data_IF_951481745879
#
_entry.id   IF_951481745879
#
_cell.length_a   1.000
_cell.length_b   1.000
_cell.length_c   1.000
_cell.angle_alpha   90.00
_cell.angle_beta   90.00
_cell.angle_gamma   90.00
#
_symmetry.space_group_name_H-M   'P 1'
#
loop_
_entity.id
_entity.type
_entity.pdbx_description
1 polymer ?
#
# COMPACT_ATOMS: atom_id res chain seq x y z
N UNK A 1 1.11 -6.68 -6.35
CA UNK A 1 0.95 -5.40 -7.12
C UNK A 1 1.19 -4.11 -6.96
N UNK A 2 1.88 -2.95 -7.70
CA UNK A 2 2.00 -1.95 -7.42
C UNK A 2 0.44 -1.43 -7.69
N UNK A 3 -0.10 -0.56 -7.00
CA UNK A 3 -1.28 0.03 -7.00
C UNK A 3 -1.37 1.75 -7.01
N UNK A 4 -1.72 2.24 -7.87
CA UNK A 4 -2.45 3.54 -7.53
C UNK A 4 -2.90 4.73 -6.70
N UNK A 5 -2.36 5.42 -5.69
CA UNK A 5 -3.32 5.98 -4.49
C UNK A 5 -3.59 7.37 -4.90
N UNK A 6 -4.01 8.28 -4.24
CA UNK A 6 -4.07 9.65 -4.15
C UNK A 6 -2.80 9.91 -3.80
N UNK A 7 -2.16 11.46 -3.85
CA UNK A 7 -0.45 11.77 -3.89
C UNK A 7 -0.48 11.68 -1.97
N UNK A 8 -1.87 11.93 -0.79
CA UNK A 8 -1.67 12.34 0.49
C UNK A 8 -1.45 11.38 0.93
N UNK A 9 -2.57 10.00 0.51
CA UNK A 9 -2.23 9.06 1.26
C UNK A 9 -0.91 7.51 0.80
N UNK A 10 -0.14 8.00 -0.38
CA UNK A 10 0.29 7.52 -0.68
C UNK A 10 1.44 7.88 0.12
N UNK A 11 2.05 9.06 0.24
CA UNK A 11 2.67 9.54 1.19
C UNK A 11 2.73 9.31 2.37
N UNK A 12 1.54 9.36 3.35
CA UNK A 12 1.47 8.98 4.54
C UNK A 12 1.92 7.45 4.93
N UNK A 13 1.67 6.38 4.05
CA UNK A 13 1.67 5.00 3.78
C UNK A 13 3.08 4.62 4.02
N UNK A 14 4.04 5.44 3.12
CA UNK A 14 5.14 5.58 2.48
C UNK A 14 6.07 6.60 4.07
N UNK A 15 5.73 7.41 4.50
CA UNK A 15 5.93 8.12 5.91
C UNK A 15 6.16 6.79 7.10
N UNK A 16 5.04 6.04 7.11
CA UNK A 16 4.69 5.00 8.24
C UNK A 16 5.52 3.54 7.89
N UNK A 17 6.45 3.34 6.84
CA UNK A 17 6.82 2.12 6.41
C UNK A 17 5.91 1.06 6.00
N UNK A 18 4.89 1.43 5.41
CA UNK A 18 3.97 0.32 5.08
C UNK A 18 4.26 0.19 3.74
N UNK A 19 4.21 1.09 2.80
CA UNK A 19 4.34 1.03 1.16
C UNK A 19 5.86 1.44 1.15
N UNK A 20 6.31 1.06 -0.18
CA UNK A 20 7.25 1.44 -1.33
C UNK A 20 7.14 2.30 -2.35
N UNK A 21 7.50 3.35 -2.65
CA UNK A 21 7.05 3.89 -3.91
C UNK A 21 7.63 3.36 -5.18
N UNK A 22 7.20 3.11 -6.26
CA UNK A 22 6.94 2.67 -7.57
C UNK A 22 7.29 3.21 -8.41
N UNK A 23 7.38 4.59 -8.92
CA UNK A 23 7.13 5.66 -9.81
C UNK A 23 5.75 6.22 -9.20
N UNK A 24 5.05 6.31 -9.97
CA UNK A 24 3.83 6.69 -9.68
C UNK A 24 2.71 6.17 -8.75
N UNK A 25 2.98 4.95 -8.31
CA UNK A 25 2.44 3.82 -7.56
C UNK A 25 2.82 2.65 -6.51
N UNK A 26 2.05 2.61 -5.40
CA UNK A 26 2.91 2.09 -4.37
C UNK A 26 2.23 0.39 -4.38
N UNK A 27 3.50 0.13 -3.45
CA UNK A 27 4.03 -1.66 -3.44
C UNK A 27 3.91 -1.79 -1.92
N UNK A 28 2.74 -2.37 -0.96
CA UNK A 28 3.40 -3.24 0.25
C UNK A 28 4.81 -3.42 0.48
N UNK A 29 5.61 -2.79 1.56
CA UNK A 29 6.91 -2.95 2.15
C UNK A 29 7.27 -4.34 2.47
N UNK A 30 6.29 -5.40 2.71
CA UNK A 30 6.69 -6.50 3.16
C UNK A 30 6.21 -7.87 2.76
N UNK A 31 5.96 -8.84 2.95
CA UNK A 31 5.00 -9.96 3.12
C UNK A 31 3.36 -9.66 4.24
N UNK A 32 4.10 -9.28 5.19
CA UNK A 32 3.02 -9.27 6.36
C UNK A 32 2.02 -7.52 6.28
N UNK A 33 2.36 -6.92 5.59
CA UNK A 33 1.88 -5.79 5.06
C UNK A 33 0.52 -5.99 3.83
N UNK A 34 1.34 -6.96 3.11
CA UNK A 34 0.67 -7.37 1.29
C UNK A 34 -0.65 -8.46 2.31
N UNK A 35 -0.28 -9.11 3.25
CA UNK A 35 -1.29 -10.26 3.54
C UNK A 35 -2.50 -9.02 4.59
N UNK A 36 -1.68 -8.54 5.06
CA UNK A 36 -2.98 -7.33 6.24
C UNK A 36 -3.83 -6.46 5.22
N UNK A 37 -3.29 -5.88 3.81
CA UNK A 37 -3.74 -5.10 3.63
C UNK A 37 -5.26 -6.17 2.60
N UNK A 38 -4.59 -7.38 2.34
CA UNK A 38 -5.76 -8.31 1.47
C UNK A 38 -6.19 -9.16 2.78
N UNK A 39 -6.22 -8.95 4.11
CA UNK A 39 -7.28 -9.35 4.70
C UNK A 39 -8.59 -8.25 4.87
N UNK A 40 -7.83 -7.16 5.12
CA UNK A 40 -8.65 -5.70 5.80
C UNK A 40 -9.40 -4.98 4.48
N UNK A 41 -8.95 -4.99 3.36
CA UNK A 41 -9.39 -4.27 2.28
C UNK A 41 -9.73 -5.23 1.31
N UNK A 42 -9.45 -6.48 1.56
CA UNK A 42 -10.07 -7.53 -0.13
C UNK A 42 -11.77 -7.77 0.46
N UNK A 43 -12.44 -7.66 1.59
CA UNK A 43 -13.52 -7.78 1.82
C UNK A 43 -14.41 -6.82 1.46
N UNK A 44 -14.47 -5.91 0.72
CA UNK A 44 -14.40 -5.03 0.11
C UNK A 44 -14.85 -5.34 -1.05
N UNK A 45 -15.41 -6.45 -1.71
CA UNK A 45 -15.88 -7.00 -3.25
C UNK A 45 -17.16 -8.02 -2.66
#
# INVERSE_FOLDING_TARGET
APVHLDLIAAYQLYSMGLVKKQGNQVMASCNLYRQYFRDHLGELL
#
